data_IF_471649745641
#
_entry.id   IF_471649745641
#
_cell.length_a   1.000
_cell.length_b   1.000
_cell.length_c   1.000
_cell.angle_alpha   90.00
_cell.angle_beta   90.00
_cell.angle_gamma   90.00
#
_symmetry.space_group_name_H-M   'P 1'
#
loop_
_entity.id
_entity.type
_entity.pdbx_description
1 polymer ?
#
# COMPACT_ATOMS: atom_id res chain seq x y z
N UNK A 1 46.09 1.83 -18.41
CA UNK A 1 45.11 0.82 -18.42
C UNK A 1 44.27 1.22 -17.21
N UNK A 2 42.65 1.03 -17.09
CA UNK A 2 42.08 0.86 -15.97
C UNK A 2 41.43 2.12 -16.01
N UNK A 3 39.84 1.77 -16.86
CA UNK A 3 38.69 3.02 -16.96
C UNK A 3 37.92 2.58 -15.32
N UNK A 4 37.90 3.57 -14.77
CA UNK A 4 36.86 3.05 -13.50
C UNK A 4 35.01 2.82 -13.95
N UNK A 5 34.65 1.96 -14.46
CA UNK A 5 33.63 1.93 -14.41
C UNK A 5 32.92 2.27 -13.04
N UNK A 6 32.08 3.12 -12.88
CA UNK A 6 30.72 3.69 -12.09
C UNK A 6 29.95 2.39 -11.97
N UNK A 7 29.69 1.94 -10.80
CA UNK A 7 28.24 0.99 -10.76
C UNK A 7 27.06 2.19 -10.98
N UNK A 8 26.47 1.96 -12.55
CA UNK A 8 25.20 2.28 -12.94
C UNK A 8 24.19 2.20 -12.04
N UNK A 9 23.57 3.09 -11.39
CA UNK A 9 22.48 2.67 -10.42
C UNK A 9 21.48 1.93 -10.55
N UNK A 10 21.77 0.31 -10.84
CA UNK A 10 20.26 0.00 -11.55
C UNK A 10 19.01 0.31 -10.71
N UNK A 11 19.35 0.30 -9.39
CA UNK A 11 17.93 0.92 -8.86
C UNK A 11 17.23 1.63 -9.59
N UNK A 12 17.70 3.37 -9.88
CA UNK A 12 16.83 3.83 -9.93
C UNK A 12 15.82 3.48 -11.63
N UNK A 13 16.28 2.94 -12.59
CA UNK A 13 15.45 2.24 -13.80
C UNK A 13 14.22 1.56 -13.40
N UNK A 14 14.79 0.42 -12.45
CA UNK A 14 14.05 -0.42 -11.62
C UNK A 14 12.29 0.30 -10.75
N UNK A 15 13.18 1.67 -10.18
CA UNK A 15 12.11 2.09 -9.62
C UNK A 15 11.19 3.11 -10.14
N UNK A 16 11.66 3.56 -10.89
CA UNK A 16 10.40 3.98 -12.17
C UNK A 16 9.46 3.46 -12.54
N UNK A 17 10.05 1.79 -13.18
CA UNK A 17 9.31 1.07 -14.25
C UNK A 17 8.21 0.95 -13.18
N UNK A 18 8.73 0.49 -11.43
CA UNK A 18 7.58 -0.17 -10.45
C UNK A 18 7.04 0.64 -10.25
N UNK A 19 7.29 2.29 -10.09
CA UNK A 19 6.03 3.41 -9.86
C UNK A 19 4.75 3.03 -10.86
N UNK A 20 5.43 3.40 -12.05
CA UNK A 20 4.60 2.82 -13.70
C UNK A 20 3.43 1.97 -13.62
N UNK A 21 4.22 0.81 -13.00
CA UNK A 21 3.58 -0.36 -12.58
C UNK A 21 2.00 -0.62 -11.74
N UNK A 22 2.95 0.04 -10.73
CA UNK A 22 1.61 0.31 -9.23
C UNK A 22 0.57 1.24 -9.71
N UNK A 23 1.08 1.95 -10.69
CA UNK A 23 0.33 3.19 -10.68
C UNK A 23 -1.04 3.02 -11.80
N UNK A 24 -0.65 2.52 -12.89
CA UNK A 24 -1.13 1.76 -13.74
C UNK A 24 -2.31 0.64 -13.59
N UNK A 25 -1.44 -0.30 -12.64
CA UNK A 25 -2.49 -0.81 -12.40
C UNK A 25 -3.39 -1.24 -10.88
N UNK A 26 -3.17 0.38 -10.35
CA UNK A 26 -3.77 0.79 -9.42
C UNK A 26 -4.00 -0.01 -8.02
N UNK A 27 -2.32 -0.65 -7.68
CA UNK A 27 -2.21 -1.85 -6.96
C UNK A 27 -1.86 -1.62 -5.54
N UNK A 28 -1.72 -0.09 -5.18
CA UNK A 28 -2.13 -0.07 -3.50
C UNK A 28 -3.56 0.41 -3.40
N UNK A 29 -4.51 -0.15 -4.00
CA UNK A 29 -6.03 0.41 -3.70
C UNK A 29 -6.38 -0.33 -2.59
N UNK A 30 -5.66 -1.77 -2.09
CA UNK A 30 -5.87 -2.08 -1.35
C UNK A 30 -5.91 -1.39 0.60
N UNK A 31 -4.98 -0.51 0.42
CA UNK A 31 -5.16 0.12 1.67
C UNK A 31 -6.18 0.52 2.23
N UNK A 32 -6.83 1.38 1.69
CA UNK A 32 -8.80 1.35 2.51
C UNK A 32 -9.04 0.53 3.16
N UNK A 33 -8.90 -0.57 2.68
CA UNK A 33 -9.69 -1.83 3.26
C UNK A 33 -8.38 -2.70 4.19
N UNK A 34 -7.45 -2.59 4.11
CA UNK A 34 -6.77 -2.71 5.11
C UNK A 34 -6.70 -2.34 6.33
N UNK A 35 -6.88 -0.67 6.46
CA UNK A 35 -6.88 0.06 7.40
C UNK A 35 -8.42 -0.06 7.98
N UNK A 36 -9.67 -0.47 7.40
CA UNK A 36 -10.95 -0.49 7.98
C UNK A 36 -10.75 -1.77 8.42
N UNK A 37 -10.29 -2.90 8.18
CA UNK A 37 -10.49 -4.39 8.65
C UNK A 37 -8.88 -3.94 10.54
N UNK A 38 -7.88 -3.25 9.96
CA UNK A 38 -6.91 -3.18 10.98
C UNK A 38 -7.94 -2.50 12.35
N UNK A 39 -8.64 -1.60 11.73
CA UNK A 39 -9.35 -0.20 12.55
C UNK A 39 -11.16 -0.98 13.58
N UNK A 40 -11.37 -2.02 12.86
CA UNK A 40 -12.49 -3.29 13.27
C UNK A 40 -11.45 -4.07 14.59
N UNK A 41 -10.89 -4.03 14.49
CA UNK A 41 -9.75 -4.85 15.52
C UNK A 41 -9.47 -4.44 16.83
N UNK A 42 -9.67 -2.92 16.75
CA UNK A 42 -9.12 -1.60 18.17
C UNK A 42 -10.41 -1.63 19.21
N UNK A 43 -10.12 -1.50 20.05
CA UNK A 43 -10.81 -0.90 21.66
C UNK A 43 -11.82 0.47 20.87
N UNK A 44 -10.87 1.02 20.33
CA UNK A 44 -11.53 1.99 20.55
C UNK A 44 -12.85 1.97 18.74
N UNK A 45 -12.63 1.19 17.96
CA UNK A 45 -13.58 0.84 17.06
C UNK A 45 -15.40 -0.04 18.09
N UNK A 46 -15.04 -0.90 19.33
CA UNK A 46 -15.66 -1.22 19.94
C UNK A 46 -16.78 -0.50 20.63
N UNK A 47 -15.52 0.85 21.16
CA UNK A 47 -16.23 2.23 21.50
C UNK A 47 -17.27 2.71 20.87
N UNK A 48 -16.89 3.09 19.67
CA UNK A 48 -17.42 3.87 18.52
C UNK A 48 -18.79 2.96 18.02
N UNK A 49 -18.99 1.69 17.61
CA UNK A 49 -19.68 0.66 17.77
C UNK A 49 -20.68 0.41 19.02
N UNK A 50 -20.04 0.79 19.80
CA UNK A 50 -21.31 0.80 21.45
C UNK A 50 -22.37 1.56 21.06
N UNK A 51 -21.68 2.78 20.61
CA UNK A 51 -23.16 4.14 20.50
C UNK A 51 -23.56 3.79 18.59
N UNK A 52 -23.08 3.41 17.59
CA UNK A 52 -23.26 3.90 16.42
C UNK A 52 -24.03 2.31 15.75
N UNK A 53 -23.60 1.18 16.28
CA UNK A 53 -24.24 -0.19 16.35
C UNK A 53 -22.56 -0.30 15.33
N UNK A 54 -22.20 -1.55 14.88
CA UNK A 54 -21.11 -1.74 13.95
C UNK A 54 -21.53 -1.54 12.52
N UNK A 55 -22.36 -1.90 12.35
CA UNK A 55 -22.34 -0.64 11.15
C UNK A 55 -22.17 0.65 10.54
N UNK A 56 -22.82 0.90 11.85
CA UNK A 56 -22.76 2.74 11.66
C UNK A 56 -21.58 2.93 12.08
N UNK A 57 -20.53 2.46 12.87
CA UNK A 57 -19.13 2.69 13.34
C UNK A 57 -18.11 2.53 12.04
N UNK A 58 -18.34 1.07 10.99
CA UNK A 58 -17.92 0.54 9.86
C UNK A 58 -18.08 2.00 8.41
N UNK A 59 -19.16 2.37 8.60
CA UNK A 59 -19.17 3.39 7.79
C UNK A 59 -18.88 4.84 7.71
N UNK A 60 -18.87 5.01 9.30
CA UNK A 60 -18.27 6.75 9.74
C UNK A 60 -16.89 6.44 9.65
N UNK A 61 -16.01 5.21 10.37
CA UNK A 61 -14.64 4.84 10.00
C UNK A 61 -14.00 5.06 8.85
N UNK A 62 -15.04 4.33 7.55
CA UNK A 62 -14.52 4.32 6.42
C UNK A 62 -14.76 5.73 5.44
N UNK A 63 -15.81 6.81 6.15
CA UNK A 63 -15.51 7.83 5.93
C UNK A 63 -14.31 8.67 5.79
N UNK A 64 -13.99 8.41 7.57
CA UNK A 64 -12.80 9.11 7.47
C UNK A 64 -11.60 8.74 6.99
N UNK A 65 -11.30 7.25 6.88
CA UNK A 65 -10.46 6.87 6.07
C UNK A 65 -10.10 7.25 4.71
N UNK A 66 -11.40 7.44 3.97
CA UNK A 66 -11.62 7.66 2.15
C UNK A 66 -10.70 8.92 2.44
N UNK A 67 -11.18 10.35 3.34
CA UNK A 67 -10.94 11.59 3.60
C UNK A 67 -9.49 11.32 3.79
N UNK A 68 -8.53 10.67 4.50
CA UNK A 68 -7.10 10.61 4.88
C UNK A 68 -6.59 9.78 3.47
N UNK A 69 -6.96 8.81 3.01
CA UNK A 69 -6.53 8.19 1.29
C UNK A 69 -5.24 9.65 0.40
N UNK A 70 -5.97 10.58 0.35
CA UNK A 70 -4.97 11.36 -0.11
C UNK A 70 -3.67 11.78 0.49
N UNK A 71 -3.50 11.73 1.83
CA UNK A 71 -2.46 11.88 2.50
C UNK A 71 -1.18 10.60 2.46
N UNK A 72 -1.86 9.18 2.46
CA UNK A 72 -1.71 8.30 3.03
C UNK A 72 -0.65 7.51 1.92
N UNK A 73 -1.75 7.98 1.33
CA UNK A 73 -2.04 7.02 -0.58
C UNK A 73 -0.15 6.68 -1.57
N UNK A 74 -0.14 7.87 -1.38
CA UNK A 74 1.38 8.37 -2.18
C UNK A 74 2.93 7.70 -1.82
N UNK A 75 2.29 7.74 -0.50
CA UNK A 75 3.77 6.73 0.25
C UNK A 75 3.66 5.31 0.49
N UNK A 76 2.42 4.80 0.71
CA UNK A 76 1.86 3.70 0.46
C UNK A 76 2.29 3.12 -0.87
N UNK A 77 1.89 3.60 -2.42
CA UNK A 77 1.99 3.43 -3.43
C UNK A 77 3.78 3.28 -3.50
N UNK A 78 4.70 4.31 -2.70
CA UNK A 78 6.18 4.22 -3.23
C UNK A 78 6.91 3.05 -2.64
N UNK A 79 6.07 2.69 -1.40
CA UNK A 79 6.63 1.42 -0.59
C UNK A 79 6.01 -0.35 -1.33
N UNK A 80 5.10 -0.27 -2.45
CA UNK A 80 5.13 -1.01 -3.24
C UNK A 80 5.53 -0.70 -4.29
N UNK A 81 6.00 0.19 -5.04
CA UNK A 81 7.17 0.07 -5.95
C UNK A 81 8.22 -0.34 -5.70
N UNK A 82 9.03 0.25 -4.11
CA UNK A 82 10.33 -0.25 -3.80
C UNK A 82 9.94 -1.94 -3.20
N UNK A 83 8.96 -2.57 -2.91
CA UNK A 83 9.04 -4.02 -2.77
C UNK A 83 8.90 -4.72 -4.39
N UNK A 84 8.25 -3.91 -5.51
CA UNK A 84 8.41 -4.67 -6.99
C UNK A 84 9.30 -4.24 -7.30
N UNK A 85 10.11 -3.29 -7.47
CA UNK A 85 11.69 -2.64 -8.07
C UNK A 85 12.21 -3.23 -7.54
N UNK A 86 12.52 -3.96 -5.67
CA UNK A 86 13.63 -5.20 -5.93
C UNK A 86 13.72 -6.14 -6.03
N UNK A 87 12.34 -7.26 -6.48
CA UNK A 87 11.95 -8.04 -6.93
C UNK A 87 11.59 -8.64 -8.24
N UNK A 88 12.61 -7.43 -9.04
CA UNK A 88 11.63 -7.28 -10.68
C UNK A 88 13.22 -6.48 -11.51
N UNK A 89 13.59 -6.82 -12.75
CA UNK A 89 14.44 -6.03 -12.88
C UNK A 89 13.24 -4.68 -13.63
N UNK A 90 13.83 -3.42 -14.31
CA UNK A 90 13.00 -2.17 -14.88
C UNK A 90 12.05 -3.25 -16.49
N UNK A 91 13.21 -4.22 -17.40
CA UNK A 91 12.48 -4.79 -18.51
C UNK A 91 11.23 -5.49 -18.07
N UNK A 92 11.13 -6.31 -16.81
CA UNK A 92 9.97 -7.28 -16.18
C UNK A 92 8.77 -6.36 -15.85
N UNK A 93 9.17 -5.39 -15.35
CA UNK A 93 8.70 -4.36 -14.28
C UNK A 93 7.72 -3.69 -15.62
N UNK A 94 8.01 -3.46 -16.87
CA UNK A 94 7.37 -2.53 -17.95
C UNK A 94 6.93 -3.24 -18.93
N UNK A 95 7.22 -4.71 -19.09
CA UNK A 95 6.07 -5.79 -19.76
C UNK A 95 4.95 -5.99 -18.45
N UNK A 96 5.09 -6.24 -17.11
CA UNK A 96 3.96 -6.26 -16.53
C UNK A 96 3.03 -5.23 -16.47
N UNK A 97 3.43 -3.61 -16.95
CA UNK A 97 3.00 -2.64 -16.82
C UNK A 97 2.19 -2.33 -17.90
N UNK A 98 2.53 -3.18 -19.21
CA UNK A 98 2.35 -2.81 -20.52
C UNK A 98 1.18 -4.16 -20.79
N UNK A 99 1.61 -5.32 -20.00
CA UNK A 99 0.30 -6.81 -20.59
C UNK A 99 -0.23 -7.18 -19.24
N UNK A 100 -0.06 -6.51 -17.92
CA UNK A 100 -0.54 -6.93 -17.09
C UNK A 100 -0.96 -8.38 -16.55
N UNK A 101 -2.00 -9.42 -16.02
CA UNK A 101 -2.17 -10.78 -16.66
C UNK A 101 -1.65 -11.26 -17.99
N UNK A 102 -1.62 -11.01 -18.97
CA UNK A 102 -0.75 -11.81 -20.07
C UNK A 102 0.47 -11.56 -20.26
N UNK A 103 0.92 -10.63 -19.16
CA UNK A 103 2.71 -11.11 -18.96
C UNK A 103 2.95 -12.15 -18.72
N UNK A 104 4.48 -12.68 -19.78
CA UNK A 104 5.25 -13.73 -19.41
C UNK A 104 5.88 -14.12 -18.09
N UNK A 105 5.78 -13.02 -17.05
CA UNK A 105 6.45 -12.58 -16.26
C UNK A 105 5.73 -12.99 -15.15
N UNK A 106 4.05 -13.16 -15.52
CA UNK A 106 3.31 -13.47 -14.24
C UNK A 106 3.62 -14.61 -13.47
N UNK A 107 3.76 -15.47 -13.65
CA UNK A 107 4.83 -16.96 -13.03
C UNK A 107 5.41 -16.65 -12.08
N UNK A 108 6.59 -15.78 -12.29
CA UNK A 108 7.22 -14.76 -11.55
C UNK A 108 6.81 -14.05 -10.39
N UNK A 109 5.77 -13.12 -10.77
CA UNK A 109 4.80 -12.70 -9.87
C UNK A 109 4.31 -13.58 -8.90
N UNK A 110 3.30 -14.78 -9.28
CA UNK A 110 3.02 -15.49 -8.27
C UNK A 110 4.20 -15.87 -7.31
N UNK A 111 5.39 -16.34 -8.24
CA UNK A 111 6.71 -17.12 -6.78
C UNK A 111 7.34 -15.76 -5.94
N UNK A 112 6.99 -14.72 -6.62
CA UNK A 112 7.61 -14.03 -5.47
C UNK A 112 6.40 -13.05 -4.70
N UNK A 113 5.27 -13.53 -4.73
CA UNK A 113 4.25 -12.75 -3.58
C UNK A 113 4.36 -12.68 -2.20
N UNK A 114 4.86 -13.98 -1.75
CA UNK A 114 5.63 -13.61 -0.55
C UNK A 114 6.15 -13.14 0.43
N UNK A 115 7.05 -12.39 -0.81
CA UNK A 115 8.40 -11.97 0.07
C UNK A 115 7.96 -10.42 -0.68
N UNK A 116 7.21 -10.35 -1.55
CA UNK A 116 6.63 -8.71 -2.10
C UNK A 116 5.72 -8.58 -0.75
N UNK A 117 5.11 -9.25 -0.34
CA UNK A 117 4.48 -9.21 0.81
C UNK A 117 4.62 -8.33 1.91
N UNK A 118 5.92 -9.93 2.26
CA UNK A 118 6.65 -9.19 3.57
C UNK A 118 7.28 -8.15 3.63
N UNK A 119 7.58 -8.00 2.38
CA UNK A 119 8.45 -6.01 2.20
C UNK A 119 7.69 -5.10 2.23
N UNK A 120 6.47 -5.57 2.21
CA UNK A 120 5.67 -4.14 1.82
C UNK A 120 4.73 -4.34 3.15
N UNK A 121 4.74 -5.02 4.17
CA UNK A 121 4.09 -5.09 5.41
C UNK A 121 5.56 -4.72 6.59
N UNK A 122 6.36 -4.75 5.82
CA UNK A 122 7.55 -4.18 6.70
C UNK A 122 7.96 -2.85 6.78
N UNK A 123 7.48 -1.79 5.27
CA UNK A 123 7.79 -1.00 5.08
C UNK A 123 6.58 0.32 5.30
N UNK A 124 5.31 -0.69 4.97
CA UNK A 124 4.13 -0.05 5.07
C UNK A 124 3.50 0.14 6.80
N UNK A 125 3.88 -0.79 7.44
CA UNK A 125 2.93 -1.01 8.59
C UNK A 125 2.52 0.14 9.59
N UNK A 126 4.27 1.38 9.35
CA UNK A 126 3.69 2.96 10.16
C UNK A 126 2.87 3.33 9.31
N UNK A 127 2.12 3.63 8.18
CA UNK A 127 1.58 4.26 7.68
C UNK A 127 0.50 3.82 7.52
N UNK A 128 -0.10 2.48 7.63
CA UNK A 128 -1.26 1.85 8.31
C UNK A 128 -1.84 1.79 9.49
N UNK A 129 -1.09 2.20 10.61
CA UNK A 129 -1.10 2.60 12.01
C UNK A 129 -1.51 4.34 11.82
N UNK A 130 -0.45 4.52 11.10
CA UNK A 130 -0.75 6.26 11.37
C UNK A 130 -2.69 6.64 11.11
N UNK A 131 -2.74 5.91 9.36
CA UNK A 131 -4.40 6.07 8.82
C UNK A 131 -5.01 5.99 9.73
N UNK A 132 -4.81 4.35 10.25
CA UNK A 132 -6.06 3.70 11.50
C UNK A 132 -6.18 4.52 12.60
N UNK A 133 -5.25 4.91 12.41
CA UNK A 133 -4.78 5.76 14.35
C UNK A 133 -6.01 7.58 14.48
N UNK A 134 -5.48 7.71 12.97
CA UNK A 134 -6.30 9.37 13.06
C UNK A 134 -7.49 8.94 12.07
N UNK A 135 -7.86 8.15 11.66
CA UNK A 135 -9.36 7.93 11.63
C UNK A 135 -10.27 7.77 12.69
N UNK A 136 -9.91 6.36 13.51
CA UNK A 136 -10.03 6.21 14.50
C UNK A 136 -10.33 7.49 15.36
N UNK A 137 -9.41 8.43 15.78
CA UNK A 137 -9.52 9.56 16.29
C UNK A 137 -10.83 11.04 15.99
N UNK A 138 -10.48 10.83 15.10
CA UNK A 138 -11.54 11.56 14.41
C UNK A 138 -13.01 11.29 14.24
N UNK A 139 -13.20 9.58 14.31
CA UNK A 139 -14.83 9.22 14.45
C UNK A 139 -15.04 9.90 15.82
N UNK A 140 -14.27 9.20 16.79
CA UNK A 140 -14.33 8.98 18.01
C UNK A 140 -15.00 10.78 18.02
N UNK A 141 -14.21 11.62 18.02
CA UNK A 141 -14.17 12.73 17.83
C UNK A 141 -15.55 13.62 17.78
N UNK A 142 -16.30 13.12 16.69
CA UNK A 142 -17.31 13.22 16.42
C UNK A 142 -18.46 12.82 16.62
N UNK A 143 -18.40 11.53 17.32
CA UNK A 143 -19.82 10.67 17.09
C UNK A 143 -19.73 10.27 19.14
N UNK A 144 -18.61 9.80 19.76
CA UNK A 144 -18.82 9.63 21.04
C UNK A 144 -18.29 10.75 22.12
N UNK A 145 -17.72 11.19 21.53
CA UNK A 145 -17.24 12.66 22.61
C UNK A 145 -18.21 14.02 22.31
#
# INVERSE_FOLDING_TARGET
>A
MFALASPVSAETPSLDAARTLVAKAHMGSNLRALALLAAQRTVTYAMIASKLGSSGASSAIAEQINALLPKYQPDWDENLAHAYGKSFSAKELSSLAAEGTSSKYMGKVKAQQAAIGGDMQARSKPILIALVTEALMATLAKHVL
#
